data_IF_609404901777
#
_entry.id   IF_609404901777
#
_cell.length_a   1.000
_cell.length_b   1.000
_cell.length_c   1.000
_cell.angle_alpha   90.00
_cell.angle_beta   90.00
_cell.angle_gamma   90.00
#
_symmetry.space_group_name_H-M   'P 1'
#
loop_
_entity.id
_entity.type
_entity.pdbx_description
1 polymer ?
#
# COMPACT_ATOMS: atom_id res chain seq x y z
N UNK A 1 -55.51 23.09 0.75
CA UNK A 1 -56.68 22.52 -0.44
C UNK A 1 -56.50 21.07 -0.81
N UNK A 2 -56.90 19.95 0.14
CA UNK A 2 -57.99 19.12 0.71
C UNK A 2 -58.26 18.08 -0.68
N UNK A 3 -58.33 16.70 -0.32
CA UNK A 3 -58.76 15.74 -1.02
C UNK A 3 -59.47 15.73 -1.73
N UNK A 4 -59.56 14.85 -3.09
CA UNK A 4 -60.79 13.74 -3.08
C UNK A 4 -60.79 12.97 -4.74
N UNK A 5 -61.03 11.75 -4.27
CA UNK A 5 -61.05 11.03 -5.84
C UNK A 5 -62.54 10.10 -5.14
N UNK A 6 -63.15 8.90 -6.45
CA UNK A 6 -62.58 8.56 -7.75
C UNK A 6 -63.78 8.18 -8.44
N UNK A 7 -64.56 6.86 -9.09
CA UNK A 7 -64.71 6.97 -10.26
C UNK A 7 -66.39 6.06 -10.56
N UNK A 8 -66.62 5.57 -11.91
CA UNK A 8 -66.56 4.14 -12.10
C UNK A 8 -66.63 3.97 -13.62
N UNK A 9 -66.10 2.87 -13.84
CA UNK A 9 -65.89 1.50 -15.23
C UNK A 9 -65.87 1.62 -16.52
N UNK A 10 -66.33 0.58 -17.20
CA UNK A 10 -66.80 -0.93 -17.02
C UNK A 10 -66.55 -1.77 -18.11
N UNK A 11 -65.71 -2.87 -17.97
CA UNK A 11 -66.49 -4.08 -18.66
C UNK A 11 -65.69 -4.31 -20.22
N UNK A 12 -65.22 -5.42 -20.38
CA UNK A 12 -65.47 -6.40 -20.61
C UNK A 12 -64.60 -7.90 -21.06
N UNK A 13 -64.39 -9.35 -20.49
CA UNK A 13 -64.56 -10.20 -21.25
C UNK A 13 -63.51 -10.81 -22.68
N UNK A 14 -62.86 -11.62 -22.91
CA UNK A 14 -63.16 -12.85 -22.91
C UNK A 14 -61.83 -14.09 -22.63
N UNK A 15 -62.62 -15.26 -22.59
CA UNK A 15 -61.79 -16.68 -21.86
C UNK A 15 -61.83 -17.80 -22.84
N UNK A 16 -60.94 -19.13 -22.45
CA UNK A 16 -61.00 -20.28 -22.99
C UNK A 16 -59.57 -20.59 -23.39
N UNK A 17 -58.97 -21.61 -23.13
CA UNK A 17 -59.16 -22.59 -21.68
C UNK A 17 -58.01 -23.52 -21.80
N UNK A 18 -58.07 -24.89 -20.56
CA UNK A 18 -56.55 -25.61 -20.62
C UNK A 18 -56.29 -26.74 -21.39
N UNK A 19 -54.72 -27.05 -20.74
CA UNK A 19 -54.23 -28.21 -21.42
C UNK A 19 -52.90 -28.24 -20.41
N UNK A 20 -53.10 -29.88 -20.16
CA UNK A 20 -51.99 -29.82 -19.11
C UNK A 20 -50.87 -30.97 -19.02
N UNK A 21 -49.76 -31.16 -19.83
CA UNK A 21 -48.78 -31.97 -19.71
C UNK A 21 -47.12 -31.91 -18.94
N UNK A 22 -47.09 -32.73 -18.90
CA UNK A 22 -45.28 -32.45 -18.00
C UNK A 22 -44.21 -33.40 -18.63
N UNK A 23 -43.58 -33.11 -17.93
CA UNK A 23 -41.96 -33.34 -18.39
C UNK A 23 -41.27 -32.64 -19.76
N UNK A 24 -39.85 -32.66 -19.73
CA UNK A 24 -38.86 -33.02 -19.33
C UNK A 24 -37.66 -31.71 -18.93
N UNK A 25 -36.62 -31.59 -18.25
CA UNK A 25 -35.29 -31.29 -18.02
C UNK A 25 -34.68 -31.11 -19.09
N UNK A 26 -33.47 -29.88 -19.30
CA UNK A 26 -32.24 -29.91 -19.77
C UNK A 26 -31.77 -28.56 -19.78
N UNK A 27 -30.35 -28.61 -18.92
CA UNK A 27 -29.76 -27.51 -18.65
C UNK A 27 -29.22 -26.78 -19.85
N UNK A 28 -29.45 -25.25 -19.59
CA UNK A 28 -28.86 -24.37 -20.43
C UNK A 28 -28.59 -23.00 -19.97
N UNK A 29 -28.11 -22.42 -18.69
CA UNK A 29 -27.77 -21.10 -18.08
C UNK A 29 -25.93 -21.25 -17.76
N UNK A 30 -25.45 -20.76 -19.08
CA UNK A 30 -24.86 -19.16 -19.25
C UNK A 30 -24.06 -18.48 -18.11
N UNK A 31 -22.77 -18.49 -18.57
CA UNK A 31 -21.72 -17.90 -18.09
C UNK A 31 -22.48 -16.67 -17.40
N UNK A 32 -22.63 -16.16 -16.48
CA UNK A 32 -22.68 -14.53 -15.92
C UNK A 32 -21.97 -13.99 -15.01
N UNK A 33 -20.81 -13.19 -15.24
CA UNK A 33 -20.11 -12.63 -14.86
C UNK A 33 -20.33 -11.62 -13.62
N UNK A 34 -21.32 -12.29 -12.84
CA UNK A 34 -22.01 -11.35 -11.63
C UNK A 34 -20.88 -10.48 -11.06
N UNK A 35 -21.14 -9.14 -11.26
CA UNK A 35 -20.73 -8.13 -10.01
C UNK A 35 -21.47 -8.11 -8.97
N UNK A 36 -21.49 -8.80 -7.48
CA UNK A 36 -22.25 -9.32 -6.94
C UNK A 36 -22.30 -7.70 -5.25
N UNK A 37 -23.58 -7.13 -5.58
CA UNK A 37 -23.45 -6.29 -4.10
C UNK A 37 -23.54 -7.52 -2.94
N UNK A 38 -23.30 -7.44 -2.05
CA UNK A 38 -23.22 -8.37 -0.70
C UNK A 38 -24.75 -8.99 -0.53
N UNK A 39 -24.22 -10.54 -0.70
CA UNK A 39 -25.80 -11.40 -0.37
C UNK A 39 -25.65 -11.86 0.95
N UNK A 40 -26.99 -11.71 1.60
CA UNK A 40 -27.43 -12.63 3.18
C UNK A 40 -27.12 -13.80 3.05
N UNK A 41 -26.44 -14.61 1.85
CA UNK A 41 -27.00 -16.32 1.86
C UNK A 41 -25.51 -16.74 2.46
N UNK A 42 -25.43 -18.14 2.28
CA UNK A 42 -23.83 -18.49 2.39
C UNK A 42 -23.29 -19.17 1.25
N UNK A 43 -22.35 -18.39 0.71
CA UNK A 43 -21.55 -18.20 -0.75
C UNK A 43 -20.44 -19.51 -0.16
N UNK A 44 -19.91 -19.99 -1.22
CA UNK A 44 -18.82 -20.87 -1.67
C UNK A 44 -17.98 -20.31 -2.43
N UNK A 45 -16.59 -21.14 -2.46
CA UNK A 45 -15.21 -19.93 -3.08
C UNK A 45 -15.67 -20.53 -4.50
N UNK A 46 -14.93 -20.24 -5.47
CA UNK A 46 -15.48 -19.85 -7.27
C UNK A 46 -14.76 -21.66 -7.73
N UNK A 47 -14.18 -22.34 -6.34
CA UNK A 47 -13.10 -23.54 -6.76
C UNK A 47 -13.64 -24.93 -5.93
N UNK A 48 -13.17 -25.57 -5.93
CA UNK A 48 -13.64 -27.37 -5.08
C UNK A 48 -11.98 -27.32 -4.41
N UNK A 49 -12.57 -27.27 -3.06
CA UNK A 49 -11.16 -27.74 -2.29
C UNK A 49 -9.84 -26.64 -2.54
N UNK A 50 -8.95 -26.86 -1.42
CA UNK A 50 -7.95 -25.55 -1.65
C UNK A 50 -6.52 -26.41 -0.42
N UNK A 51 -5.88 -26.73 -1.52
CA UNK A 51 -4.30 -27.35 -0.86
C UNK A 51 -3.62 -26.25 -1.04
N UNK A 52 -3.19 -26.30 0.13
CA UNK A 52 -1.98 -25.27 0.67
C UNK A 52 -0.48 -25.43 -0.66
N UNK A 53 -0.07 -24.72 -1.29
CA UNK A 53 1.53 -24.93 -2.32
C UNK A 53 2.42 -24.03 -1.56
N UNK A 54 2.40 -22.81 -1.28
CA UNK A 54 3.07 -21.80 -0.12
C UNK A 54 2.70 -20.90 0.38
N UNK A 55 3.27 -20.53 1.19
CA UNK A 55 2.93 -19.40 1.56
C UNK A 55 3.60 -17.95 1.45
N UNK A 56 3.08 -17.05 0.43
CA UNK A 56 3.43 -16.32 -0.68
C UNK A 56 4.11 -15.41 0.47
N UNK A 57 3.45 -14.70 1.66
CA UNK A 57 3.61 -13.22 2.37
C UNK A 57 2.94 -13.35 3.53
N UNK A 58 3.30 -13.29 4.77
CA UNK A 58 2.60 -12.96 5.67
C UNK A 58 3.25 -11.63 6.41
N UNK A 59 2.35 -11.27 7.52
CA UNK A 59 2.88 -10.12 8.74
C UNK A 59 2.16 -10.18 9.47
N UNK A 60 2.90 -10.48 10.73
CA UNK A 60 2.30 -10.71 12.48
C UNK A 60 2.38 -9.37 12.85
N UNK A 61 2.49 -8.29 12.38
CA UNK A 61 2.37 -7.13 12.68
C UNK A 61 0.89 -6.59 12.02
N UNK A 62 0.67 -6.79 10.82
CA UNK A 62 -0.96 -6.42 10.04
C UNK A 62 -1.68 -7.44 10.34
N UNK A 63 -1.90 -8.72 10.42
CA UNK A 63 -2.53 -9.63 10.63
C UNK A 63 -3.20 -10.78 9.86
N UNK A 64 -2.22 -10.39 8.44
CA UNK A 64 -2.49 -10.63 7.13
C UNK A 64 -1.68 -12.09 7.01
N UNK A 65 -2.39 -13.07 5.86
CA UNK A 65 -1.48 -13.83 5.69
C UNK A 65 -1.90 -14.17 3.63
N UNK A 66 -1.08 -14.46 2.76
CA UNK A 66 -1.10 -14.95 1.61
C UNK A 66 -1.40 -15.89 1.12
N UNK A 67 -1.76 -17.24 1.04
CA UNK A 67 -1.47 -18.33 0.29
C UNK A 67 -1.43 -18.69 -0.71
N UNK A 68 -0.76 -19.15 -1.69
CA UNK A 68 -0.74 -20.11 -3.02
C UNK A 68 -1.22 -21.95 -2.77
N UNK A 69 -2.50 -21.94 -3.32
CA UNK A 69 -3.01 -22.82 -3.55
C UNK A 69 -3.04 -23.76 -4.65
N UNK A 70 -3.17 -24.83 -4.45
CA UNK A 70 -3.85 -26.03 -5.66
C UNK A 70 -5.65 -26.14 -5.50
N UNK A 71 -6.35 -25.84 -6.73
CA UNK A 71 -7.76 -26.38 -6.57
C UNK A 71 -8.02 -27.03 -7.17
N UNK A 72 -9.49 -27.45 -7.52
CA UNK A 72 -10.26 -28.60 -8.56
C UNK A 72 -9.07 -29.37 -8.93
N UNK A 73 -8.66 -30.09 -7.97
CA UNK A 73 -7.57 -31.49 -7.91
C UNK A 73 -8.34 -32.95 -8.36
N UNK A 74 -9.57 -32.62 -7.89
CA UNK A 74 -10.80 -33.81 -8.28
C UNK A 74 -11.49 -33.76 -9.44
N UNK A 75 -10.95 -33.13 -10.08
CA UNK A 75 -11.99 -32.96 -11.78
C UNK A 75 -10.80 -32.28 -12.72
N UNK A 76 -11.01 -33.53 -13.91
CA UNK A 76 -9.73 -32.85 -14.89
C UNK A 76 -8.66 -34.16 -14.95
N UNK A 77 -7.64 -33.76 -15.36
CA UNK A 77 -6.51 -34.26 -15.84
C UNK A 77 -5.38 -34.65 -14.36
N UNK A 78 -6.01 -34.23 -13.55
CA UNK A 78 -5.47 -33.82 -11.90
C UNK A 78 -3.83 -32.95 -11.77
N UNK A 79 -3.72 -31.78 -12.83
CA UNK A 79 -2.70 -30.96 -12.78
C UNK A 79 -2.96 -29.79 -11.41
N UNK A 80 -4.73 -29.39 -11.54
CA UNK A 80 -5.35 -28.80 -10.75
C UNK A 80 -4.79 -27.51 -11.06
N UNK A 81 -5.99 -26.33 -10.96
CA UNK A 81 -5.89 -25.11 -11.11
C UNK A 81 -4.94 -24.18 -10.16
N UNK A 82 -4.19 -23.00 -10.30
CA UNK A 82 -3.67 -22.43 -8.93
C UNK A 82 -4.64 -20.99 -8.63
N UNK A 83 -4.84 -20.94 -7.20
CA UNK A 83 -5.63 -19.94 -7.16
C UNK A 83 -4.74 -19.24 -5.67
N UNK A 84 -5.10 -17.83 -5.41
CA UNK A 84 -4.63 -17.16 -4.20
C UNK A 84 -5.73 -16.93 -3.34
N UNK A 85 -5.74 -16.89 -1.78
CA UNK A 85 -6.51 -16.61 -1.15
C UNK A 85 -5.44 -15.69 -0.03
N UNK A 86 -6.35 -14.26 0.25
CA UNK A 86 -5.62 -13.65 1.13
C UNK A 86 -6.67 -13.37 2.34
N UNK A 87 -6.18 -14.06 3.24
CA UNK A 87 -6.61 -13.46 4.53
C UNK A 87 -6.03 -12.85 5.68
N UNK A 88 -7.14 -11.76 6.08
CA UNK A 88 -6.99 -10.57 6.92
C UNK A 88 -7.98 -10.12 8.23
N UNK A 89 -6.90 -10.37 9.56
CA UNK A 89 -8.06 -10.04 10.61
C UNK A 89 -8.42 -8.38 10.53
N UNK A 90 -9.92 -8.55 10.60
CA UNK A 90 -10.49 -6.99 10.86
C UNK A 90 -10.16 -6.06 12.05
N UNK A 91 -10.29 -4.79 11.95
CA UNK A 91 -9.83 -3.74 12.93
C UNK A 91 -11.51 -3.76 13.66
N UNK A 92 -10.76 -3.70 15.24
CA UNK A 92 -12.39 -3.60 16.24
C UNK A 92 -13.02 -2.69 16.27
N UNK A 93 -14.58 -2.78 16.11
CA UNK A 93 -15.82 -1.63 16.32
C UNK A 93 -15.54 -1.35 17.74
N UNK A 94 -15.43 0.02 18.33
CA UNK A 94 -15.48 0.17 19.71
C UNK A 94 -16.51 -0.08 19.91
N UNK A 95 -17.32 0.04 19.86
CA UNK A 95 -18.93 -0.32 20.75
C UNK A 95 -18.95 -1.26 20.51
N UNK A 96 -18.96 -2.75 19.62
CA UNK A 96 -18.92 -3.83 19.75
C UNK A 96 -17.94 -4.38 21.09
N UNK A 97 -16.45 -3.68 20.88
CA UNK A 97 -15.98 -4.48 22.05
C UNK A 97 -16.26 -4.26 23.38
N UNK A 98 -16.59 -2.74 23.53
CA UNK A 98 -17.16 -2.23 24.87
C UNK A 98 -18.34 -2.59 25.05
N UNK A 99 -19.46 -3.48 24.46
CA UNK A 99 -20.41 -4.31 24.72
C UNK A 99 -19.66 -5.38 25.45
N UNK A 100 -19.08 -6.31 24.87
CA UNK A 100 -18.30 -7.52 24.88
C UNK A 100 -18.01 -7.68 26.41
N UNK A 101 -16.96 -6.72 26.48
CA UNK A 101 -16.53 -6.33 27.71
C UNK A 101 -16.91 -5.89 28.84
N UNK A 102 -18.45 -5.39 28.65
CA UNK A 102 -18.97 -5.01 30.09
C UNK A 102 -20.24 -6.67 30.27
N UNK A 103 -20.13 -7.65 29.52
CA UNK A 103 -20.53 -8.84 29.58
C UNK A 103 -19.94 -9.76 30.37
N UNK A 104 -19.86 -10.74 29.93
CA UNK A 104 -18.86 -12.11 30.76
C UNK A 104 -18.51 -12.77 29.62
N UNK A 105 -17.12 -12.39 28.70
CA UNK A 105 -16.05 -13.01 27.69
C UNK A 105 -16.22 -13.59 28.25
N UNK A 106 -15.85 -15.11 27.08
CA UNK A 106 -14.86 -16.46 26.94
C UNK A 106 -13.49 -16.14 27.36
N UNK A 107 -13.05 -16.38 28.08
CA UNK A 107 -11.36 -15.89 28.99
C UNK A 107 -10.57 -17.01 29.30
N UNK A 108 -9.43 -17.08 28.56
CA UNK A 108 -8.30 -18.19 29.13
C UNK A 108 -7.12 -16.93 29.50
N UNK A 109 -6.70 -17.16 30.68
CA UNK A 109 -5.29 -16.40 31.31
C UNK A 109 -4.47 -17.25 31.02
N UNK A 110 -3.03 -16.21 30.24
CA UNK A 110 -2.33 -16.45 29.41
C UNK A 110 -1.14 -16.01 30.64
N UNK A 111 -1.11 -15.01 31.24
CA UNK A 111 -0.22 -14.27 32.34
C UNK A 111 -0.81 -13.55 33.15
N UNK A 112 -0.15 -13.33 34.40
CA UNK A 112 -0.47 -12.20 35.40
C UNK A 112 0.90 -12.33 36.20
N UNK A 113 1.01 -11.11 36.54
CA UNK A 113 1.39 -9.95 37.33
C UNK A 113 1.68 -8.69 37.70
N UNK A 114 0.92 -8.70 39.75
CA UNK A 114 0.33 -7.07 39.79
C UNK A 114 -0.39 -6.97 39.13
N UNK A 115 -0.82 -5.84 38.38
CA UNK A 115 -1.62 -4.74 37.97
C UNK A 115 -2.15 -5.76 36.57
N UNK A 116 -1.47 -6.26 35.68
CA UNK A 116 -1.28 -6.86 34.38
C UNK A 116 -1.37 -8.11 34.17
N UNK A 117 -2.25 -8.46 33.26
CA UNK A 117 -2.95 -9.42 33.08
C UNK A 117 -3.24 -9.75 31.56
N UNK A 118 -2.60 -10.84 30.91
CA UNK A 118 -2.88 -11.18 29.62
C UNK A 118 -3.62 -12.41 29.68
N UNK A 119 -5.24 -12.55 28.16
CA UNK A 119 -6.08 -13.41 28.16
C UNK A 119 -5.57 -13.37 26.57
N UNK A 120 -5.99 -15.01 26.68
CA UNK A 120 -6.75 -14.98 25.14
C UNK A 120 -8.61 -14.98 25.33
N UNK A 121 -8.38 -14.38 24.59
CA UNK A 121 -10.09 -13.78 24.51
C UNK A 121 -11.03 -14.83 23.23
N UNK A 122 -11.87 -15.57 23.35
CA UNK A 122 -12.85 -15.97 22.10
C UNK A 122 -14.02 -15.08 22.22
N UNK A 123 -14.20 -14.28 21.46
CA UNK A 123 -15.06 -13.37 20.92
C UNK A 123 -16.30 -13.87 20.39
N UNK A 124 -17.39 -13.76 20.01
CA UNK A 124 -18.94 -13.94 19.50
C UNK A 124 -18.43 -13.48 17.94
N UNK A 125 -18.70 -14.59 16.88
CA UNK A 125 -18.78 -14.33 15.87
C UNK A 125 -18.67 -13.68 15.22
N UNK A 126 -19.50 -12.05 15.57
CA UNK A 126 -19.63 -10.62 14.89
C UNK A 126 -18.60 -10.09 15.28
N UNK A 127 -17.50 -10.60 16.06
CA UNK A 127 -15.78 -10.04 16.18
C UNK A 127 -14.84 -10.91 15.81
N UNK A 128 -15.00 -11.55 15.43
CA UNK A 128 -14.70 -12.81 14.34
C UNK A 128 -14.00 -12.84 13.15
N UNK A 129 -14.71 -12.19 12.30
CA UNK A 129 -14.98 -11.94 10.73
C UNK A 129 -13.25 -11.88 10.30
N UNK A 130 -12.86 -12.71 9.22
CA UNK A 130 -11.83 -12.53 8.57
C UNK A 130 -11.95 -12.30 7.24
N UNK A 131 -11.53 -10.81 6.75
CA UNK A 131 -11.62 -10.58 5.17
C UNK A 131 -10.60 -11.05 4.49
N UNK A 132 -11.83 -12.40 3.67
CA UNK A 132 -11.31 -12.92 2.59
C UNK A 132 -11.43 -12.62 0.99
N UNK A 133 -9.91 -11.98 1.06
CA UNK A 133 -10.49 -11.79 -0.70
C UNK A 133 -9.38 -13.41 -1.78
N UNK A 134 -9.66 -13.68 -2.61
CA UNK A 134 -9.90 -14.74 -3.39
C UNK A 134 -9.28 -14.23 -4.87
N UNK A 135 -8.21 -14.57 -5.37
CA UNK A 135 -7.71 -14.18 -6.47
C UNK A 135 -7.59 -15.52 -7.70
N UNK A 136 -8.91 -15.79 -8.59
CA UNK A 136 -8.73 -16.81 -9.07
C UNK A 136 -9.41 -17.10 -10.90
N UNK A 137 -9.03 -17.55 -12.00
CA UNK A 137 -7.52 -18.15 -11.78
C UNK A 137 -6.53 -17.05 -11.79
N UNK A 138 -5.13 -17.89 -11.23
CA UNK A 138 -3.87 -17.34 -10.72
C UNK A 138 -3.13 -17.53 -12.14
N UNK A 139 -2.35 -16.09 -12.50
CA UNK A 139 -1.20 -16.16 -13.66
C UNK A 139 0.05 -16.11 -12.67
N UNK A 140 0.98 -16.56 -13.21
CA UNK A 140 2.53 -16.04 -12.54
C UNK A 140 2.79 -14.62 -11.82
N UNK A 141 2.19 -13.52 -12.71
CA UNK A 141 2.75 -12.23 -12.38
C UNK A 141 1.72 -12.31 -11.02
N UNK A 142 0.35 -12.66 -10.90
CA UNK A 142 -0.11 -12.58 -9.32
C UNK A 142 0.78 -13.43 -8.65
N UNK A 143 1.39 -14.75 -8.64
CA UNK A 143 1.92 -15.17 -7.68
C UNK A 143 3.11 -14.30 -7.44
N UNK A 144 4.27 -13.67 -8.06
CA UNK A 144 4.98 -13.19 -7.85
C UNK A 144 4.79 -11.36 -7.23
N UNK A 145 3.93 -11.31 -7.54
CA UNK A 145 3.09 -10.10 -6.65
C UNK A 145 2.69 -9.79 -5.19
N UNK A 146 2.47 -11.04 -5.08
CA UNK A 146 2.55 -11.24 -3.45
C UNK A 146 3.22 -12.20 -2.46
N UNK A 147 4.25 -12.70 -3.47
CA UNK A 147 5.42 -13.75 -2.68
C UNK A 147 6.03 -12.36 -1.80
N UNK A 148 6.34 -12.54 -0.61
CA UNK A 148 7.66 -11.88 0.24
C UNK A 148 8.51 -11.81 -0.59
N UNK A 149 9.14 -10.52 -0.74
CA UNK A 149 10.25 -9.95 -1.12
C UNK A 149 11.34 -10.22 0.32
N UNK A 150 12.51 -10.80 0.22
CA UNK A 150 12.81 -11.47 1.10
C UNK A 150 14.06 -10.52 1.18
N UNK A 151 14.45 -9.53 2.52
CA UNK A 151 15.07 -8.74 2.64
C UNK A 151 16.56 -9.02 2.86
N UNK A 152 17.46 -8.38 2.29
CA UNK A 152 18.96 -8.34 3.10
C UNK A 152 18.94 -6.98 3.16
N UNK A 153 19.71 -6.32 4.59
CA UNK A 153 20.27 -5.35 4.72
C UNK A 153 21.91 -5.61 4.54
N UNK A 154 21.79 -3.65 3.67
CA UNK A 154 23.25 -3.53 3.16
C UNK A 154 24.00 -2.57 3.87
N UNK A 155 25.42 -2.12 4.05
CA UNK A 155 25.54 -1.11 4.32
C UNK A 155 26.49 -0.93 3.58
N UNK A 156 26.26 0.30 2.55
CA UNK A 156 26.90 0.29 1.14
C UNK A 156 27.95 2.06 1.97
N UNK A 157 29.13 1.53 1.41
CA UNK A 157 30.25 2.84 1.64
C UNK A 157 30.39 3.68 0.61
N UNK A 158 30.52 5.42 0.76
CA UNK A 158 30.80 6.01 -0.09
C UNK A 158 31.80 5.46 -1.15
N UNK A 159 32.81 4.69 -1.19
CA UNK A 159 33.66 4.07 -1.69
C UNK A 159 32.35 2.71 -2.86
N UNK A 160 32.23 2.35 -2.29
CA UNK A 160 31.19 1.28 -2.81
C UNK A 160 29.76 2.01 -3.87
N UNK A 161 29.43 2.88 -3.46
CA UNK A 161 27.89 3.61 -3.93
C UNK A 161 29.10 3.75 -5.41
N UNK A 162 29.85 4.41 -5.26
CA UNK A 162 31.23 5.34 -6.18
C UNK A 162 31.44 4.63 -7.34
N UNK A 163 31.64 2.96 -7.09
CA UNK A 163 32.47 1.88 -7.57
C UNK A 163 31.45 0.70 -7.75
N UNK A 164 30.60 0.48 -7.72
CA UNK A 164 29.49 -0.43 -7.64
C UNK A 164 28.15 0.34 -7.76
N UNK A 165 27.33 0.71 -7.16
CA UNK A 165 25.88 1.08 -6.77
C UNK A 165 25.70 2.20 -8.26
N UNK A 166 26.55 3.19 -8.19
CA UNK A 166 26.38 4.78 -9.47
C UNK A 166 26.53 4.02 -10.86
N UNK A 167 27.49 2.62 -11.17
CA UNK A 167 27.53 2.42 -12.03
C UNK A 167 26.59 1.49 -12.48
N UNK A 168 26.20 0.03 -11.31
CA UNK A 168 25.13 -0.32 -12.02
C UNK A 168 23.54 0.47 -12.27
N UNK A 169 23.69 0.95 -11.27
CA UNK A 169 22.40 2.29 -11.90
C UNK A 169 22.18 3.07 -12.86
N UNK A 170 23.62 3.46 -13.55
CA UNK A 170 23.52 3.96 -15.04
C UNK A 170 22.99 2.91 -16.09
N UNK A 171 23.63 1.56 -15.77
CA UNK A 171 23.19 0.51 -16.49
C UNK A 171 21.80 0.25 -16.80
N UNK A 172 21.29 0.75 -15.32
CA UNK A 172 19.46 0.64 -15.87
C UNK A 172 19.04 1.49 -16.10
N UNK A 173 18.32 1.43 -17.43
CA UNK A 173 17.42 2.21 -18.19
C UNK A 173 16.24 2.64 -17.45
N UNK A 174 15.84 3.42 -16.22
CA UNK A 174 14.83 3.66 -15.97
C UNK A 174 14.42 4.92 -16.15
N UNK A 175 13.34 5.00 -16.78
CA UNK A 175 12.75 6.21 -17.45
C UNK A 175 11.95 6.73 -15.91
N UNK A 176 12.53 7.82 -16.10
CA UNK A 176 11.65 9.31 -15.05
C UNK A 176 11.01 10.39 -15.70
N UNK A 177 10.16 9.92 -16.66
CA UNK A 177 9.52 10.72 -17.88
C UNK A 177 8.30 11.12 -17.07
N UNK A 178 7.93 10.71 -16.35
CA UNK A 178 6.56 10.69 -15.15
C UNK A 178 6.96 11.90 -14.53
N UNK A 179 7.69 12.09 -13.62
CA UNK A 179 8.43 12.96 -12.95
C UNK A 179 8.84 14.80 -13.91
N UNK A 180 9.24 14.11 -15.29
CA UNK A 180 8.90 15.63 -15.96
C UNK A 180 7.72 16.20 -16.58
N UNK A 181 6.92 14.63 -17.05
CA UNK A 181 5.38 15.32 -17.27
C UNK A 181 5.03 16.32 -15.69
N UNK A 182 5.09 16.17 -14.61
CA UNK A 182 5.05 16.96 -13.68
C UNK A 182 5.52 18.68 -13.61
N UNK A 183 6.90 18.23 -13.55
CA UNK A 183 7.41 19.50 -13.48
C UNK A 183 6.84 20.21 -15.21
N UNK A 184 6.87 19.80 -15.91
CA UNK A 184 7.03 20.66 -17.10
C UNK A 184 5.04 20.70 -17.55
N UNK A 185 3.80 20.51 -16.36
CA UNK A 185 2.73 20.49 -16.03
C UNK A 185 1.74 19.75 -17.19
N UNK A 186 2.79 18.83 -18.37
CA UNK A 186 2.06 18.31 -19.26
C UNK A 186 0.72 16.80 -18.75
N UNK A 187 1.08 16.58 -17.06
CA UNK A 187 0.27 15.69 -16.30
C UNK A 187 0.21 16.43 -15.09
N UNK A 188 -1.10 15.73 -14.29
CA UNK A 188 -1.44 16.15 -12.77
C UNK A 188 -0.93 17.58 -12.41
N UNK A 189 -1.47 18.78 -13.42
CA UNK A 189 -1.02 20.04 -12.94
C UNK A 189 -2.21 20.69 -12.31
N UNK A 190 -3.24 20.29 -12.55
CA UNK A 190 -4.51 20.06 -11.20
C UNK A 190 -4.63 19.61 -9.83
N UNK A 191 -3.15 18.36 -9.66
CA UNK A 191 -3.28 18.21 -8.00
C UNK A 191 -1.90 18.62 -7.29
N UNK A 192 -1.17 19.97 -8.30
CA UNK A 192 -0.47 20.63 -7.62
C UNK A 192 -1.01 21.10 -6.33
N UNK A 193 -0.53 20.91 -5.19
CA UNK A 193 -0.76 21.53 -3.73
C UNK A 193 -0.02 22.93 -3.21
N UNK A 194 1.52 23.18 -3.61
CA UNK A 194 2.13 24.23 -3.95
C UNK A 194 3.37 24.03 -5.21
N UNK A 195 3.84 25.07 -5.19
CA UNK A 195 5.07 25.27 -6.27
C UNK A 195 5.67 26.27 -6.03
N UNK A 196 6.99 25.95 -5.89
CA UNK A 196 7.78 26.91 -5.70
C UNK A 196 8.51 26.86 -7.07
N UNK A 197 8.85 27.80 -8.25
CA UNK A 197 9.08 28.11 -9.76
C UNK A 197 11.08 28.05 -9.85
N UNK A 198 10.86 28.03 -8.36
CA UNK A 198 12.52 28.32 -9.26
C UNK A 198 13.48 26.86 -10.07
N UNK A 199 14.22 26.97 -10.69
CA UNK A 199 14.64 25.99 -11.55
C UNK A 199 16.05 25.44 -10.47
N UNK A 200 16.44 25.89 -9.70
CA UNK A 200 17.28 25.37 -9.28
C UNK A 200 16.65 24.90 -7.23
N UNK A 201 16.18 25.97 -7.14
CA UNK A 201 16.21 25.69 -5.50
C UNK A 201 14.57 25.76 -4.99
N UNK A 202 13.54 25.77 -6.70
CA UNK A 202 12.31 25.39 -6.21
C UNK A 202 11.72 24.06 -6.25
N UNK A 203 10.32 23.57 -6.30
CA UNK A 203 10.02 21.68 -6.15
C UNK A 203 8.49 22.17 -6.66
N UNK A 204 7.89 21.35 -6.86
CA UNK A 204 6.37 21.14 -6.58
C UNK A 204 6.27 20.10 -5.73
N UNK A 205 5.00 20.56 -4.82
CA UNK A 205 4.08 19.48 -3.62
C UNK A 205 3.19 19.15 -4.30
N UNK A 206 2.88 17.58 -4.28
CA UNK A 206 1.63 17.02 -5.05
C UNK A 206 1.13 15.87 -4.33
N UNK A 207 -0.16 15.51 -3.85
CA UNK A 207 -0.40 14.34 -3.03
C UNK A 207 -0.12 13.18 -3.70
N UNK A 208 0.82 11.85 -3.19
CA UNK A 208 1.14 10.84 -3.36
C UNK A 208 -0.43 10.09 -3.94
N UNK A 209 0.40 8.97 -5.02
CA UNK A 209 -0.56 8.23 -5.40
C UNK A 209 -1.26 6.80 -5.14
N UNK A 210 -1.00 7.22 -3.72
CA UNK A 210 -1.35 6.02 -2.56
C UNK A 210 -2.68 6.74 -2.04
N UNK A 211 -2.96 7.69 -1.54
CA UNK A 211 -3.58 8.81 -0.63
C UNK A 211 -4.85 9.55 -1.41
N UNK A 212 -6.23 9.03 -1.23
CA UNK A 212 -7.41 9.08 -1.35
C UNK A 212 -7.76 10.24 -1.17
N UNK A 213 -7.35 11.50 -0.23
CA UNK A 213 -7.53 12.15 0.20
C UNK A 213 -8.79 12.14 0.87
N UNK A 214 -9.09 11.23 1.17
CA UNK A 214 -10.61 11.33 2.18
C UNK A 214 -10.49 11.74 3.66
N UNK A 215 -9.37 10.95 4.70
CA UNK A 215 -9.06 11.44 5.57
C UNK A 215 -7.54 12.17 5.34
N UNK A 216 -7.33 12.83 6.84
CA UNK A 216 -5.51 12.99 6.96
C UNK A 216 -5.28 12.05 7.97
N UNK A 217 -5.44 11.10 8.20
CA UNK A 217 -4.66 10.01 8.92
C UNK A 217 -3.86 9.65 8.41
N UNK A 218 -3.93 9.56 7.39
CA UNK A 218 -2.90 8.67 5.97
C UNK A 218 -2.62 9.93 5.14
N UNK A 219 -2.29 11.17 5.64
CA UNK A 219 -1.90 12.25 4.65
C UNK A 219 -0.61 11.63 3.90
N UNK A 220 -0.65 11.94 2.33
CA UNK A 220 0.62 11.52 2.08
C UNK A 220 0.82 12.29 0.73
N UNK A 221 1.87 13.64 0.94
CA UNK A 221 2.33 14.56 -0.01
C UNK A 221 3.98 13.72 -0.59
N UNK A 222 4.32 14.00 -1.64
CA UNK A 222 5.40 14.15 -2.26
C UNK A 222 6.14 15.82 -2.41
N UNK A 223 7.26 16.25 -2.27
CA UNK A 223 7.90 17.19 -2.86
C UNK A 223 8.90 16.70 -4.04
N UNK A 224 8.59 17.42 -5.04
CA UNK A 224 9.66 17.04 -6.49
C UNK A 224 10.50 18.30 -6.66
N UNK A 225 11.72 18.00 -7.11
CA UNK A 225 12.68 19.58 -6.73
C UNK A 225 12.71 19.75 -8.97
N UNK A 226 12.52 21.41 -8.62
CA UNK A 226 12.17 21.30 -9.98
C UNK A 226 14.02 21.23 -10.71
N UNK A 227 14.84 21.16 -10.38
CA UNK A 227 16.43 21.12 -10.32
C UNK A 227 16.81 19.40 -11.28
N UNK A 228 17.32 19.42 -12.34
CA UNK A 228 17.34 17.95 -12.49
C UNK A 228 18.71 17.30 -12.67
N UNK A 229 18.98 16.32 -12.42
CA UNK A 229 20.07 15.63 -12.24
C UNK A 229 20.90 15.07 -10.53
N UNK A 230 19.94 15.70 -9.58
CA UNK A 230 19.89 15.10 -7.89
C UNK A 230 18.88 13.72 -8.68
N UNK A 231 20.27 12.51 -8.18
CA UNK A 231 19.68 11.48 -7.75
C UNK A 231 19.10 11.01 -7.11
N UNK A 232 19.80 11.01 -5.92
CA UNK A 232 19.57 10.79 -4.67
C UNK A 232 20.32 11.50 -3.35
N UNK A 233 19.76 11.02 -2.04
CA UNK A 233 20.90 11.96 -1.21
C UNK A 233 22.51 11.47 -1.18
N UNK A 234 23.12 10.83 -2.36
CA UNK A 234 24.51 10.56 -2.58
C UNK A 234 25.32 11.81 -3.18
N UNK A 235 23.67 12.66 -4.35
CA UNK A 235 24.35 13.77 -4.68
C UNK A 235 24.18 15.24 -4.01
N UNK A 236 23.49 15.07 -2.69
CA UNK A 236 23.14 16.14 -1.82
C UNK A 236 24.81 16.54 -1.56
N UNK A 237 24.68 17.48 -1.29
CA UNK A 237 26.15 18.76 -1.41
C UNK A 237 25.52 20.07 -0.30
N UNK A 238 26.20 20.79 -0.05
CA UNK A 238 26.34 22.07 0.66
C UNK A 238 25.29 23.16 -0.27
N UNK A 239 25.88 22.90 -2.02
CA UNK A 239 25.20 23.84 -2.55
C UNK A 239 23.39 23.04 -2.45
N UNK A 240 22.74 22.36 -2.34
CA UNK A 240 21.20 21.48 -2.50
C UNK A 240 20.75 22.37 -0.64
N UNK A 241 21.65 23.16 -0.01
CA UNK A 241 20.89 23.57 1.60
C UNK A 241 19.89 24.59 1.12
N UNK A 242 19.68 25.64 0.23
CA UNK A 242 18.75 26.35 -0.56
C UNK A 242 17.22 25.52 -0.81
N UNK A 243 17.57 25.04 -1.69
CA UNK A 243 16.52 23.77 -2.12
C UNK A 243 15.89 22.58 -1.19
N UNK A 244 16.74 22.43 0.08
CA UNK A 244 16.45 21.66 0.89
C UNK A 244 15.44 22.06 2.06
N UNK A 245 15.82 23.27 2.29
CA UNK A 245 15.29 24.40 3.53
C UNK A 245 13.68 25.03 2.91
N UNK A 246 13.87 25.36 1.59
CA UNK A 246 12.45 25.51 1.03
C UNK A 246 11.74 24.37 0.84
N UNK A 247 12.01 23.32 0.45
CA UNK A 247 10.85 22.02 0.55
C UNK A 247 10.56 22.20 1.75
N UNK A 248 11.19 21.68 3.17
CA UNK A 248 11.05 21.52 4.37
C UNK A 248 10.10 22.97 4.67
N UNK A 249 10.40 23.80 4.67
CA UNK A 249 9.50 25.22 5.20
C UNK A 249 8.56 25.50 4.62
N UNK A 250 8.24 25.75 3.19
CA UNK A 250 7.41 25.60 2.23
C UNK A 250 6.40 24.72 2.31
N UNK A 251 6.81 23.29 2.35
CA UNK A 251 5.85 22.00 1.98
C UNK A 251 5.34 21.87 3.20
N UNK A 252 6.12 22.14 4.64
CA UNK A 252 5.01 22.03 5.73
C UNK A 252 3.93 23.78 5.88
N UNK A 253 4.76 24.68 5.43
CA UNK A 253 3.54 26.05 4.92
C UNK A 253 2.31 25.52 4.72
N UNK A 254 2.52 25.23 3.38
CA UNK A 254 1.52 25.17 2.43
C UNK A 254 0.33 23.51 2.49
N UNK A 255 1.28 22.45 3.82
CA UNK A 255 0.42 21.68 4.49
C UNK A 255 -0.74 22.36 5.22
N UNK A 256 0.22 23.15 5.96
CA UNK A 256 -0.62 24.21 7.16
C UNK A 256 -2.07 24.69 6.67
N UNK A 257 -1.37 25.56 5.39
CA UNK A 257 -2.99 26.20 5.08
C UNK A 257 -3.75 25.89 4.23
N UNK A 258 -3.32 24.39 3.54
CA UNK A 258 -4.35 23.82 2.53
C UNK A 258 -5.15 22.53 3.65
N UNK A 259 -4.59 21.80 4.54
CA UNK A 259 -5.56 20.46 5.15
C UNK A 259 -5.32 20.98 6.84
N UNK A 260 -4.63 22.54 7.38
CA UNK A 260 -4.78 22.49 8.54
C UNK A 260 -3.71 21.29 9.66
N UNK A 261 -2.89 20.76 8.62
CA UNK A 261 -1.85 19.66 9.75
C UNK A 261 -1.02 20.84 10.35
N UNK A 262 -0.19 20.97 11.22
CA UNK A 262 0.71 21.42 11.67
C UNK A 262 2.07 20.86 11.04
N UNK A 263 2.92 21.63 11.45
CA UNK A 263 4.71 20.64 11.21
C UNK A 263 4.84 20.08 11.80
N UNK A 264 4.77 20.22 13.26
CA UNK A 264 5.25 18.93 14.48
C UNK A 264 4.13 17.59 14.31
N UNK A 265 2.75 17.32 13.17
CA UNK A 265 2.09 16.45 12.88
C UNK A 265 2.72 15.97 11.90
N UNK A 266 3.82 16.02 11.40
CA UNK A 266 4.20 15.46 9.73
C UNK A 266 5.57 15.13 10.24
N UNK A 267 5.77 13.86 9.09
CA UNK A 267 7.30 12.74 9.34
C UNK A 267 7.40 13.48 8.15
N UNK A 268 8.83 14.26 7.75
CA UNK A 268 9.14 14.65 6.67
C UNK A 268 10.22 13.91 6.46
N UNK A 269 10.58 13.37 5.18
CA UNK A 269 11.84 12.22 4.73
C UNK A 269 12.32 11.91 3.19
N UNK A 270 13.83 11.56 3.56
CA UNK A 270 13.80 11.00 2.16
C UNK A 270 13.92 9.30 1.97
N UNK A 271 13.78 8.85 1.07
CA UNK A 271 14.90 7.32 0.95
C UNK A 271 15.82 7.14 0.41
N UNK A 272 16.25 6.09 1.11
CA UNK A 272 17.64 5.77 0.56
C UNK A 272 17.41 3.94 0.62
N UNK A 273 17.53 3.40 -0.33
CA UNK A 273 16.98 3.77 -2.13
C UNK A 273 15.85 4.45 -2.41
N UNK A 274 16.26 5.42 -3.05
CA UNK A 274 14.74 5.60 -3.82
C UNK A 274 13.88 4.47 -4.57
N UNK A 275 12.71 5.08 -4.99
CA UNK A 275 12.20 4.19 -5.66
C UNK A 275 12.59 4.56 -7.08
N UNK A 276 12.92 5.80 -7.59
CA UNK A 276 13.21 6.35 -9.11
C UNK A 276 14.38 7.69 -8.47
N UNK A 277 14.78 7.62 -9.58
CA UNK A 277 16.23 8.85 -9.00
C UNK A 277 16.49 9.62 -9.80
N UNK A 278 15.17 11.03 -8.86
CA UNK A 278 15.02 12.22 -9.22
C UNK A 278 14.78 12.47 -7.99
N UNK A 279 15.51 13.38 -7.26
CA UNK A 279 15.36 14.10 -5.77
C UNK A 279 13.91 14.66 -5.21
N UNK A 280 13.49 13.61 -4.21
CA UNK A 280 12.00 13.81 -3.82
C UNK A 280 11.86 13.57 -2.51
N UNK A 281 11.24 14.36 -1.81
CA UNK A 281 10.91 14.62 -0.14
C UNK A 281 9.69 13.55 0.15
N UNK A 282 8.92 13.09 0.78
CA UNK A 282 7.94 12.69 1.56
C UNK A 282 7.55 13.19 2.72
N UNK A 283 5.80 14.17 2.58
CA UNK A 283 5.57 14.41 3.79
C UNK A 283 4.31 13.34 4.18
N UNK A 284 4.56 13.02 5.36
CA UNK A 284 3.32 11.75 6.13
C UNK A 284 2.68 12.38 7.30
N UNK A 285 1.53 12.25 7.26
CA UNK A 285 1.14 12.04 8.65
C UNK A 285 1.90 11.33 9.94
N UNK A 286 2.26 11.99 10.88
CA UNK A 286 2.83 11.70 12.09
C UNK A 286 2.53 9.81 12.43
N UNK A 287 1.46 10.58 12.69
CA UNK A 287 0.21 8.94 13.12
C UNK A 287 0.43 7.49 12.16
N UNK A 288 0.61 7.91 10.67
CA UNK A 288 0.82 6.87 9.58
C UNK A 288 1.88 6.64 9.60
N UNK A 289 1.62 4.69 10.02
CA UNK A 289 2.78 4.45 9.50
C UNK A 289 2.98 3.97 8.20
N UNK A 290 3.54 4.85 7.38
CA UNK A 290 3.45 5.16 6.03
C UNK A 290 5.07 4.09 5.57
N UNK A 291 4.18 2.73 4.40
CA UNK A 291 5.39 2.28 3.73
C UNK A 291 6.64 2.75 3.22
N UNK A 292 7.77 2.55 4.20
CA UNK A 292 9.02 3.00 3.43
C UNK A 292 9.48 3.88 4.63
N UNK A 293 9.01 4.45 5.80
CA UNK A 293 9.03 5.26 7.08
C UNK A 293 10.00 4.66 7.62
N UNK A 294 10.74 3.56 7.56
CA UNK A 294 11.24 2.49 8.77
C UNK A 294 13.05 3.23 8.61
N UNK A 295 13.23 2.90 9.73
CA UNK A 295 15.00 3.34 9.59
C UNK A 295 16.05 3.26 8.62
N UNK A 296 16.08 1.83 8.37
CA UNK A 296 15.95 1.18 7.03
C UNK A 296 15.76 1.26 5.72
N UNK A 297 15.49 2.96 6.07
CA UNK A 297 15.18 3.54 4.29
C UNK A 297 15.30 4.92 4.56
N UNK A 298 14.44 5.67 5.48
CA UNK A 298 14.06 6.81 5.78
C UNK A 298 15.44 7.53 6.51
N UNK A 299 15.10 9.00 5.77
CA UNK A 299 16.12 9.96 6.37
C UNK A 299 15.42 11.06 6.71
N UNK A 300 15.22 11.72 7.74
CA UNK A 300 14.72 13.36 7.87
C UNK A 300 15.23 14.28 7.19
N UNK A 301 14.23 15.13 6.88
CA UNK A 301 14.96 16.11 6.00
C UNK A 301 15.57 17.37 6.67
N UNK A 302 15.35 17.60 7.84
CA UNK A 302 15.76 18.14 9.08
C UNK A 302 17.07 17.75 9.41
N UNK A 303 17.25 16.36 9.99
CA UNK A 303 18.94 15.82 9.92
C UNK A 303 19.36 15.65 8.62
N UNK A 304 18.96 15.78 7.87
CA UNK A 304 19.60 15.67 6.27
C UNK A 304 20.27 16.83 5.74
N UNK A 305 19.59 18.22 6.34
CA UNK A 305 19.76 19.63 6.23
C UNK A 305 21.08 19.80 7.18
N UNK A 306 21.34 19.43 8.57
CA UNK A 306 21.94 20.01 9.33
C UNK A 306 23.34 18.89 9.40
N UNK A 307 22.90 17.43 8.86
CA UNK A 307 24.13 16.38 8.28
C UNK A 307 25.38 17.39 7.39
N UNK A 308 24.60 17.90 6.22
CA UNK A 308 24.89 18.69 5.40
C UNK A 308 25.52 20.14 5.66
N UNK A 309 24.97 21.22 6.93
CA UNK A 309 25.61 22.03 7.37
C UNK A 309 26.74 21.82 8.60
N UNK A 310 26.95 20.57 8.81
CA UNK A 310 28.16 20.19 9.52
C UNK A 310 29.23 19.76 8.76
N UNK A 311 28.58 18.25 7.56
CA UNK A 311 29.84 18.25 6.68
C UNK A 311 29.24 18.17 5.57
N UNK A 312 30.31 19.22 4.40
CA UNK A 312 29.67 19.45 3.17
C UNK A 312 29.90 18.11 2.41
N UNK A 313 30.49 17.21 2.83
CA UNK A 313 30.88 15.92 2.02
C UNK A 313 29.96 14.79 2.79
N UNK A 314 29.38 14.49 3.65
CA UNK A 314 28.82 14.04 4.07
C UNK A 314 27.80 12.46 3.66
N UNK A 315 26.95 12.68 2.56
CA UNK A 315 26.08 11.64 1.69
C UNK A 315 27.11 11.76 0.96
N UNK A 316 28.90 11.74 0.66
CA UNK A 316 29.07 11.15 -0.19
C UNK A 316 30.70 10.14 0.55
N UNK A 317 30.95 10.59 1.75
CA UNK A 317 31.58 9.62 2.77
C UNK A 317 31.06 8.80 3.43
N UNK A 318 29.94 8.91 3.94
CA UNK A 318 29.62 8.24 5.10
C UNK A 318 29.10 7.10 4.38
N UNK A 319 29.05 5.67 5.32
CA UNK A 319 28.08 4.64 4.96
C UNK A 319 26.67 4.63 5.34
N UNK A 320 26.00 4.57 4.18
CA UNK A 320 24.49 4.69 4.04
C UNK A 320 23.75 2.82 4.42
N UNK A 321 22.94 2.65 4.97
CA UNK A 321 22.29 1.35 5.29
C UNK A 321 20.76 1.56 4.73
N UNK A 322 20.81 0.51 4.04
CA UNK A 322 19.56 -0.45 3.48
C UNK A 322 19.25 -1.42 3.34
N UNK A 323 17.88 -1.28 2.98
CA UNK A 323 17.67 -3.31 2.70
C UNK A 323 17.22 -3.28 1.09
N UNK A 324 18.09 -4.45 0.92
CA UNK A 324 17.79 -5.13 -0.78
C UNK A 324 17.04 -6.38 -0.79
N UNK A 325 16.40 -6.58 -1.65
CA UNK A 325 16.38 -8.12 -2.11
C UNK A 325 16.66 -8.83 -2.19
N UNK A 326 16.80 -10.44 -1.56
CA UNK A 326 17.68 -11.19 -1.87
C UNK A 326 17.47 -11.88 -3.75
N UNK A 327 17.07 -11.18 -4.36
CA UNK A 327 17.23 -11.66 -5.67
C UNK A 327 17.32 -10.21 -6.87
N UNK A 328 17.88 -8.83 -6.20
CA UNK A 328 18.43 -8.28 -6.80
C UNK A 328 19.91 -8.03 -7.40
N UNK A 329 20.85 -7.53 -8.25
CA UNK A 329 21.90 -7.86 -8.92
C UNK A 329 22.89 -6.68 -7.93
N UNK A 330 22.26 -6.22 -7.93
CA UNK A 330 23.49 -5.16 -6.55
C UNK A 330 23.53 -5.89 -5.41
N UNK A 331 22.76 -6.50 -4.54
CA UNK A 331 22.99 -7.38 -3.53
C UNK A 331 24.21 -7.87 -3.71
N UNK A 332 24.42 -8.75 -4.80
CA UNK A 332 25.07 -9.62 -4.71
C UNK A 332 26.34 -8.77 -4.98
N UNK A 333 26.68 -7.82 -5.71
CA UNK A 333 27.61 -6.92 -6.19
C UNK A 333 28.40 -6.12 -5.08
N UNK A 334 27.62 -6.31 -4.20
CA UNK A 334 28.05 -5.14 -3.22
C UNK A 334 28.32 -6.26 -1.90
N UNK A 335 27.83 -7.58 -2.07
CA UNK A 335 28.03 -8.74 -0.78
C UNK A 335 29.44 -9.35 -1.51
N UNK A 336 30.17 -9.20 -2.82
CA UNK A 336 31.09 -9.70 -3.43
C UNK A 336 32.10 -9.32 -3.30
N UNK A 337 31.93 -7.30 -3.16
CA UNK A 337 33.30 -6.31 -2.59
C UNK A 337 33.24 -6.39 -1.47
N UNK A 338 33.03 -6.35 -0.72
CA UNK A 338 32.69 -6.59 0.51
C UNK A 338 33.29 -7.59 1.58
N UNK A 339 33.42 -8.88 0.84
CA UNK A 339 34.38 -9.77 1.35
C UNK A 339 35.45 -10.09 0.49
N UNK A 340 36.16 -9.08 -0.12
CA UNK A 340 37.44 -9.06 -0.87
C UNK A 340 38.34 -7.93 0.03
#
# INVERSE_FOLDING_TARGET
MADAAPPPGKRKRELDAAGVEAASTEDKESKEAGTGNGTSASVRFPFSGFRVKKVLRESARDKILFLHGKVNEASGDGNGEDAVVILEKTPFQVEQVAQLLMGSPELQLQFSNDIYSTYHMFPPRQLSDIKTTVVYPVTEKHLQKYLRQDLRLVRETGGDHKNITSPHLASQSLSIQWVYNILDKKAEADRIVFENPDPSDGFVLIPDLKWNQQQLDDLYLIAICHRRGIRSLRDLTAEHLPLLRNILREGQEAILQRYQVPADRLRVYLHYLPSYYHLHVHFTALGFEAPGSGVERAHLLAEVIENLEHDPEYYQQRTLTFALRADEPLLQLLQEAQKS
#
